data_IF_510241535155
#
_entry.id   IF_510241535155
#
_cell.length_a   1.000
_cell.length_b   1.000
_cell.length_c   1.000
_cell.angle_alpha   90.00
_cell.angle_beta   90.00
_cell.angle_gamma   90.00
#
_symmetry.space_group_name_H-M   'P 1'
#
loop_
_entity.id
_entity.type
_entity.pdbx_description
1 polymer ?
#
# COMPACT_ATOMS: atom_id res chain seq x y z
N UNK A 1 -10.41 2.00 12.92
CA UNK A 1 -11.50 3.19 12.04
C UNK A 1 -11.93 2.29 11.26
N UNK A 2 -13.08 3.10 10.50
CA UNK A 2 -13.91 2.25 9.61
C UNK A 2 -15.41 3.39 9.08
N UNK A 3 -15.81 2.85 7.47
CA UNK A 3 -16.65 3.60 7.42
C UNK A 3 -18.20 3.83 8.19
N UNK A 4 -18.54 5.02 8.16
CA UNK A 4 -19.92 5.52 9.47
C UNK A 4 -20.76 5.40 8.74
N UNK A 5 -22.12 5.09 9.04
CA UNK A 5 -23.84 5.85 8.60
C UNK A 5 -23.98 7.22 8.24
N UNK A 6 -23.07 8.41 8.54
CA UNK A 6 -23.01 9.79 8.40
C UNK A 6 -23.55 10.17 6.98
N UNK A 7 -24.14 10.85 6.52
CA UNK A 7 -24.42 11.36 5.55
C UNK A 7 -23.44 11.99 5.05
N UNK A 8 -23.85 12.69 3.12
CA UNK A 8 -22.92 13.88 3.34
C UNK A 8 -23.52 15.17 3.90
N UNK A 9 -24.33 14.93 3.54
CA UNK A 9 -25.67 15.98 4.15
C UNK A 9 -25.45 16.46 5.84
N UNK A 10 -25.24 15.85 6.49
CA UNK A 10 -24.90 15.53 7.69
C UNK A 10 -23.24 15.82 7.64
N UNK A 11 -22.64 15.16 7.12
CA UNK A 11 -21.00 15.39 7.84
C UNK A 11 -20.72 17.27 7.40
N UNK A 12 -21.39 17.52 6.42
CA UNK A 12 -21.28 18.95 5.65
C UNK A 12 -21.37 20.06 6.99
N UNK A 13 -22.12 19.91 8.15
CA UNK A 13 -23.01 20.56 9.11
C UNK A 13 -21.39 20.90 10.10
N UNK A 14 -20.49 19.42 10.09
CA UNK A 14 -19.52 19.37 11.04
C UNK A 14 -18.95 20.38 10.55
N UNK A 15 -17.91 20.61 12.05
CA UNK A 15 -17.05 21.85 12.10
C UNK A 15 -15.61 21.50 11.24
N UNK A 16 -15.31 22.71 10.27
CA UNK A 16 -14.21 22.30 10.12
C UNK A 16 -13.30 22.27 10.61
N UNK A 17 -11.97 21.50 9.92
CA UNK A 17 -10.40 21.63 10.81
C UNK A 17 -9.43 21.93 9.94
N UNK A 18 -8.81 22.98 10.18
CA UNK A 18 -7.87 23.13 9.45
C UNK A 18 -6.32 22.31 9.58
N UNK A 19 -5.95 21.57 8.62
CA UNK A 19 -5.11 21.21 8.42
C UNK A 19 -3.61 21.24 7.64
N UNK A 20 -2.31 21.09 7.78
CA UNK A 20 -1.18 21.47 7.32
C UNK A 20 -1.03 21.52 5.90
N UNK A 21 -1.39 20.20 5.52
CA UNK A 21 -2.12 19.65 3.76
C UNK A 21 -3.28 20.03 3.59
N UNK A 22 -4.33 20.91 4.05
CA UNK A 22 -5.45 21.50 3.26
C UNK A 22 -6.46 20.14 3.45
N UNK A 23 -6.37 19.46 4.25
CA UNK A 23 -7.44 18.06 4.27
C UNK A 23 -8.87 18.07 4.43
N UNK A 24 -9.88 17.62 3.80
CA UNK A 24 -11.20 17.96 4.04
C UNK A 24 -11.70 17.17 5.61
N UNK A 25 -11.01 17.75 6.64
CA UNK A 25 -11.23 17.12 7.85
C UNK A 25 -12.24 18.19 8.62
N UNK A 26 -13.51 17.29 9.31
CA UNK A 26 -14.37 18.07 9.93
C UNK A 26 -14.24 16.83 11.66
N UNK A 27 -14.76 18.37 12.58
CA UNK A 27 -14.98 17.94 13.61
C UNK A 27 -16.32 18.00 14.29
N UNK A 28 -17.08 16.36 15.14
CA UNK A 28 -18.14 16.60 15.68
C UNK A 28 -18.01 15.55 16.93
N UNK A 29 -18.47 16.54 18.30
CA UNK A 29 -18.45 15.57 19.69
C UNK A 29 -16.71 14.88 19.24
N UNK A 30 -16.22 16.34 19.51
CA UNK A 30 -14.51 15.15 19.47
C UNK A 30 -14.13 14.35 18.89
N UNK A 31 -14.63 13.97 17.76
CA UNK A 31 -14.37 12.85 16.92
C UNK A 31 -14.27 13.29 15.72
N UNK A 32 -13.04 13.33 14.61
CA UNK A 32 -12.94 13.85 13.64
C UNK A 32 -13.06 12.74 12.31
N UNK A 33 -13.52 13.22 11.24
CA UNK A 33 -14.12 12.94 10.10
C UNK A 33 -13.04 13.14 8.68
N UNK A 34 -13.14 12.04 7.94
CA UNK A 34 -13.21 12.60 6.54
C UNK A 34 -13.69 11.51 5.29
N UNK A 35 -14.08 12.45 3.96
CA UNK A 35 -14.30 11.31 3.19
C UNK A 35 -13.83 11.21 2.04
N UNK A 36 -13.95 10.03 1.18
CA UNK A 36 -13.40 9.32 0.35
C UNK A 36 -14.57 9.07 -0.78
N UNK A 37 -14.40 9.44 -2.16
CA UNK A 37 -15.21 8.98 -3.20
C UNK A 37 -14.98 7.42 -3.43
N UNK A 38 -15.97 6.44 -3.43
CA UNK A 38 -15.43 5.08 -3.58
C UNK A 38 -16.41 4.53 -4.80
N UNK A 39 -15.88 3.48 -5.31
CA UNK A 39 -16.24 3.23 -6.51
C UNK A 39 -16.58 3.65 -7.60
N UNK A 40 -17.15 2.87 -8.77
CA UNK A 40 -17.77 3.67 -10.54
C UNK A 40 -18.55 4.48 -10.54
N UNK A 41 -19.13 4.61 -9.33
CA UNK A 41 -20.25 5.80 -9.33
C UNK A 41 -19.63 7.11 -8.14
N UNK A 42 -18.98 7.01 -7.84
CA UNK A 42 -17.88 7.75 -6.68
C UNK A 42 -19.12 7.97 -5.84
N UNK A 43 -19.23 7.24 -4.80
CA UNK A 43 -20.29 7.08 -3.88
C UNK A 43 -19.62 8.10 -2.94
N UNK A 44 -19.49 8.97 -2.36
CA UNK A 44 -19.26 9.62 -0.99
C UNK A 44 -19.25 8.59 0.26
N UNK A 45 -18.21 8.31 1.11
CA UNK A 45 -18.23 8.02 2.20
C UNK A 45 -17.14 8.45 3.65
N UNK A 46 -18.02 8.47 4.42
CA UNK A 46 -17.42 9.15 5.51
C UNK A 46 -16.82 8.30 6.82
N UNK A 47 -15.62 8.49 6.72
CA UNK A 47 -14.65 7.45 7.39
C UNK A 47 -14.55 8.52 9.67
N UNK A 48 -14.70 7.44 9.97
CA UNK A 48 -13.91 8.20 11.60
C UNK A 48 -12.28 8.46 11.05
N UNK A 49 -11.56 9.14 11.74
CA UNK A 49 -10.28 9.42 12.26
C UNK A 49 -10.05 9.89 13.60
N UNK A 50 -9.33 8.31 14.36
CA UNK A 50 -8.95 8.75 16.02
C UNK A 50 -7.95 9.80 16.02
N UNK A 51 -8.28 10.15 17.50
CA UNK A 51 -7.72 11.54 17.76
C UNK A 51 -6.94 11.53 17.76
N UNK A 52 -5.44 10.31 18.50
CA UNK A 52 -4.42 10.08 18.24
C UNK A 52 -3.83 10.13 17.13
N UNK A 53 -4.06 9.20 16.39
CA UNK A 53 -3.82 9.15 14.80
C UNK A 53 -3.68 10.45 14.40
N UNK A 54 -4.79 11.36 14.36
CA UNK A 54 -4.79 12.55 13.77
C UNK A 54 -3.76 13.71 14.65
N UNK A 55 -3.47 13.85 15.76
CA UNK A 55 -2.45 14.20 16.47
C UNK A 55 -1.16 13.28 16.01
N UNK A 56 -0.54 12.32 15.74
CA UNK A 56 0.69 12.27 15.01
C UNK A 56 1.10 13.10 13.82
N UNK A 57 -0.38 13.04 13.44
CA UNK A 57 -0.46 13.84 12.10
C UNK A 57 -0.30 15.02 12.06
N UNK A 58 -0.50 15.88 12.77
CA UNK A 58 -0.48 17.21 13.05
C UNK A 58 0.88 17.62 13.93
N UNK A 59 1.46 16.65 14.18
CA UNK A 59 2.62 16.94 14.84
C UNK A 59 3.91 16.37 14.12
N UNK A 60 3.51 16.16 12.40
CA UNK A 60 4.30 16.36 11.30
C UNK A 60 4.67 14.51 11.61
N UNK A 61 4.64 13.12 12.55
CA UNK A 61 4.86 12.37 12.61
C UNK A 61 4.47 11.35 11.43
N UNK A 62 3.42 12.12 10.73
CA UNK A 62 2.64 11.15 10.12
C UNK A 62 2.48 11.70 8.77
N UNK A 63 2.63 11.82 7.39
CA UNK A 63 2.24 12.81 6.50
C UNK A 63 0.63 12.34 6.19
N UNK A 64 0.33 13.57 5.49
CA UNK A 64 -1.70 13.44 4.85
C UNK A 64 -1.90 12.15 4.10
N UNK A 65 -0.56 11.51 3.27
CA UNK A 65 -1.24 10.01 2.69
C UNK A 65 -1.30 9.14 3.89
N UNK A 66 -0.87 9.14 4.78
CA UNK A 66 -0.69 8.23 6.25
C UNK A 66 -2.04 8.03 6.33
N UNK A 67 -2.18 9.44 7.21
CA UNK A 67 -3.60 9.42 7.73
C UNK A 67 -4.82 9.24 6.56
N UNK A 68 -4.70 9.41 6.06
CA UNK A 68 -5.77 9.43 4.89
C UNK A 68 -5.78 7.66 4.63
N UNK A 69 -4.38 6.86 4.56
CA UNK A 69 -4.82 5.48 4.12
C UNK A 69 -4.93 5.11 5.79
N UNK A 70 -4.75 5.58 6.71
CA UNK A 70 -5.14 4.97 7.85
C UNK A 70 -6.21 4.85 8.25
N UNK A 71 -7.58 5.65 7.97
CA UNK A 71 -9.05 6.35 8.04
C UNK A 71 -9.24 5.46 7.25
N UNK A 72 -8.97 5.05 6.09
CA UNK A 72 -9.38 3.62 4.77
C UNK A 72 -9.68 2.43 5.42
N UNK A 73 -7.94 1.94 5.70
CA UNK A 73 -7.62 0.93 5.49
C UNK A 73 -7.57 0.43 6.98
N UNK A 74 -8.00 0.82 8.27
CA UNK A 74 -7.41 1.04 9.74
C UNK A 74 -6.06 0.76 10.19
N UNK A 75 -5.46 0.55 9.55
CA UNK A 75 -4.05 0.26 9.42
C UNK A 75 -2.97 1.52 8.66
N UNK A 76 -1.65 1.69 9.52
CA UNK A 76 -0.66 2.41 9.08
C UNK A 76 -0.31 1.80 7.73
N UNK A 77 0.36 2.62 6.37
CA UNK A 77 0.85 2.37 5.76
C UNK A 77 2.07 1.34 5.39
N UNK A 78 2.29 0.15 5.09
CA UNK A 78 3.57 -0.24 5.23
C UNK A 78 4.55 0.36 4.76
N UNK A 79 5.75 0.19 5.69
CA UNK A 79 7.09 1.09 5.40
C UNK A 79 7.82 0.49 4.08
N UNK A 80 8.64 0.80 3.86
CA UNK A 80 9.12 -0.03 2.65
C UNK A 80 10.04 -1.01 2.81
N UNK A 81 10.90 -1.20 3.70
CA UNK A 81 10.92 -2.53 4.27
C UNK A 81 10.21 -3.77 4.57
N UNK A 82 8.69 -3.49 4.94
CA UNK A 82 7.72 -4.65 4.93
C UNK A 82 7.33 -4.61 3.54
N UNK A 83 7.02 -3.60 2.50
CA UNK A 83 6.76 -3.44 1.19
C UNK A 83 8.27 -4.72 0.51
N UNK A 84 9.48 -4.57 0.89
CA UNK A 84 10.72 -5.12 0.32
C UNK A 84 10.33 -7.05 0.52
N UNK A 85 9.77 -6.97 2.16
CA UNK A 85 9.48 -8.12 2.77
C UNK A 85 8.68 -9.07 1.97
N UNK A 86 7.88 -8.41 1.67
CA UNK A 86 6.30 -8.87 1.30
C UNK A 86 6.22 -9.09 -0.17
N UNK A 87 7.25 -8.44 -1.00
CA UNK A 87 7.56 -8.81 -2.55
C UNK A 87 8.25 -9.95 -2.62
N UNK A 88 10.05 -9.93 -1.61
CA UNK A 88 10.35 -11.11 -1.48
C UNK A 88 9.50 -12.44 -1.42
N UNK A 89 8.77 -12.56 -0.48
CA UNK A 89 7.73 -13.69 -0.06
C UNK A 89 6.76 -13.84 -1.05
N UNK A 90 6.45 -13.52 -1.85
CA UNK A 90 6.08 -13.26 -3.11
C UNK A 90 6.93 -14.34 -4.20
N UNK A 91 7.83 -13.24 -4.44
CA UNK A 91 8.90 -14.10 -5.15
C UNK A 91 8.88 -15.53 -5.03
N UNK A 92 9.64 -15.58 -3.64
CA UNK A 92 10.19 -16.72 -3.60
C UNK A 92 9.02 -17.73 -3.63
N UNK A 93 7.49 -17.34 -3.62
CA UNK A 93 6.67 -18.28 -4.05
C UNK A 93 6.20 -18.69 -5.71
N UNK A 94 6.59 -17.47 -6.23
CA UNK A 94 6.76 -17.66 -7.50
C UNK A 94 7.89 -16.98 -8.58
N UNK A 95 8.85 -17.90 -8.60
CA UNK A 95 9.96 -17.92 -8.21
C UNK A 95 9.77 -17.26 -9.82
N UNK A 96 9.47 -17.78 -10.91
CA UNK A 96 9.08 -17.64 -12.39
C UNK A 96 9.36 -15.93 -12.57
N UNK A 97 8.72 -14.73 -11.77
CA UNK A 97 9.31 -13.41 -11.76
C UNK A 97 10.53 -13.12 -12.17
N UNK A 98 11.28 -13.73 -11.47
CA UNK A 98 13.03 -13.42 -11.75
C UNK A 98 13.29 -13.51 -13.13
N UNK A 99 12.66 -14.17 -13.95
CA UNK A 99 13.43 -14.57 -15.14
C UNK A 99 12.00 -13.46 -16.22
N UNK A 100 10.79 -13.08 -15.77
CA UNK A 100 10.43 -12.47 -16.50
C UNK A 100 10.54 -10.88 -16.60
N UNK A 101 10.32 -10.84 -14.97
CA UNK A 101 11.04 -9.09 -14.69
C UNK A 101 12.14 -8.78 -13.74
N UNK A 102 13.14 -8.86 -14.64
CA UNK A 102 15.03 -8.60 -14.37
C UNK A 102 15.22 -8.00 -13.07
N UNK A 103 14.08 -6.66 -12.95
CA UNK A 103 14.25 -5.77 -12.08
C UNK A 103 13.86 -6.07 -10.55
N UNK A 104 13.10 -7.28 -10.51
CA UNK A 104 12.78 -8.09 -9.26
C UNK A 104 14.24 -8.35 -8.77
N UNK A 105 14.79 -8.73 -9.06
CA UNK A 105 16.28 -9.18 -8.91
C UNK A 105 16.70 -8.47 -7.95
N UNK A 106 16.94 -7.25 -8.01
CA UNK A 106 17.56 -6.02 -7.43
C UNK A 106 17.31 -6.18 -5.85
N UNK A 107 16.18 -6.60 -5.30
CA UNK A 107 15.91 -6.66 -3.69
C UNK A 107 16.37 -7.82 -3.24
N UNK A 108 17.41 -8.83 -3.73
CA UNK A 108 17.68 -10.02 -3.08
C UNK A 108 19.42 -9.70 -3.36
N UNK A 109 19.75 -10.44 -2.39
CA UNK A 109 21.36 -10.36 -2.17
C UNK A 109 21.88 -11.74 -3.58
N UNK A 110 23.32 -11.78 -3.59
CA UNK A 110 23.25 -12.65 -4.30
C UNK A 110 23.77 -13.88 -4.27
N UNK A 111 23.19 -14.51 -2.79
CA UNK A 111 23.15 -15.83 -2.28
C UNK A 111 21.69 -16.47 -2.43
N UNK A 112 20.58 -15.50 -2.30
CA UNK A 112 19.55 -15.52 -2.16
C UNK A 112 19.28 -15.84 -3.90
N UNK A 113 19.91 -14.98 -4.76
CA UNK A 113 19.68 -15.42 -6.51
C UNK A 113 20.34 -16.85 -6.57
N UNK A 114 21.30 -17.19 -6.07
CA UNK A 114 22.28 -18.52 -6.20
C UNK A 114 21.22 -19.60 -6.19
N UNK A 115 20.26 -18.79 -4.93
CA UNK A 115 19.19 -20.48 -4.85
C UNK A 115 18.10 -20.31 -5.82
N UNK A 116 17.43 -19.28 -5.91
CA UNK A 116 16.16 -19.27 -6.50
C UNK A 116 16.00 -19.07 -7.77
N UNK A 117 17.32 -18.57 -8.45
CA UNK A 117 17.50 -18.42 -10.20
C UNK A 117 16.79 -19.97 -10.59
N UNK A 118 17.86 -20.97 -10.19
CA UNK A 118 17.67 -22.21 -10.85
C UNK A 118 16.59 -22.90 -10.43
N UNK A 119 15.94 -22.35 -9.67
CA UNK A 119 14.15 -22.63 -9.64
C UNK A 119 13.65 -21.79 -10.17
N UNK A 120 13.43 -20.51 -10.79
CA UNK A 120 12.99 -20.02 -11.35
C UNK A 120 13.24 -20.36 -12.85
N UNK A 121 14.20 -20.75 -13.41
CA UNK A 121 14.73 -21.56 -14.86
C UNK A 121 13.83 -22.68 -15.06
N UNK A 122 13.92 -23.31 -14.09
CA UNK A 122 13.30 -24.82 -14.30
C UNK A 122 11.61 -24.53 -14.50
N UNK A 123 11.20 -23.78 -13.20
CA UNK A 123 9.54 -23.32 -13.68
C UNK A 123 8.89 -22.93 -14.61
N UNK A 124 10.03 -21.70 -15.13
CA UNK A 124 9.90 -20.82 -16.22
C UNK A 124 9.65 -22.17 -17.69
N UNK A 125 10.76 -23.05 -17.45
CA UNK A 125 10.91 -23.99 -18.72
C UNK A 125 9.63 -24.98 -19.12
N UNK A 126 9.43 -25.65 -17.94
CA UNK A 126 8.17 -26.22 -17.16
C UNK A 126 6.87 -25.70 -17.65
N UNK A 127 6.62 -24.06 -17.73
CA UNK A 127 5.12 -23.99 -17.66
C UNK A 127 5.13 -23.03 -19.22
N UNK A 128 6.90 -23.14 -19.69
CA UNK A 128 7.00 -21.92 -21.17
C UNK A 128 8.03 -22.67 -22.49
N UNK A 129 8.44 -24.08 -22.20
CA UNK A 129 9.00 -24.96 -22.95
C UNK A 129 10.59 -24.70 -22.52
N UNK A 130 10.87 -23.02 -23.19
CA UNK A 130 11.89 -22.51 -23.07
C UNK A 130 12.32 -21.04 -22.27
N UNK A 131 13.78 -20.56 -22.02
CA UNK A 131 13.92 -19.47 -21.71
C UNK A 131 13.47 -18.26 -22.51
N UNK A 132 13.57 -16.95 -22.25
CA UNK A 132 13.17 -16.22 -23.23
C UNK A 132 14.81 -16.04 -23.82
N UNK A 133 14.56 -15.17 -25.07
CA UNK A 133 15.74 -15.26 -25.82
C UNK A 133 16.45 -13.99 -24.95
N UNK A 134 16.20 -12.83 -25.14
CA UNK A 134 16.59 -12.04 -23.93
C UNK A 134 17.28 -12.54 -22.86
N UNK A 135 16.83 -13.49 -22.18
CA UNK A 135 17.30 -13.49 -20.95
C UNK A 135 18.76 -13.79 -20.37
N UNK A 136 19.20 -12.88 -19.63
CA UNK A 136 20.70 -12.73 -18.81
C UNK A 136 20.63 -13.22 -17.78
N UNK A 137 20.75 -14.22 -17.64
CA UNK A 137 21.61 -15.16 -16.20
C UNK A 137 22.49 -14.21 -15.11
N UNK A 138 21.67 -13.83 -14.38
CA UNK A 138 22.09 -12.52 -12.98
C UNK A 138 23.54 -13.57 -12.50
N UNK A 139 23.55 -14.64 -12.55
CA UNK A 139 24.99 -15.51 -11.91
C UNK A 139 26.17 -15.67 -13.04
N UNK A 140 26.09 -15.04 -13.78
CA UNK A 140 27.07 -14.95 -14.82
C UNK A 140 28.01 -13.47 -14.61
#
# INVERSE_FOLDING_TARGET
>A
MGITSITWEEFETYKKVKTPDNLYIREHDGKYYTVFELGIASVRRIFEIQADDFKEYLNGQRSADDILFKAQNDAWPPTEEEKVKHRKEKIKKHPVTLISNPNSREIFSLEELKHLIPIAEEKYIASYGKLPENYISPLK
#
